data_IF_362796298337
#
_entry.id   IF_362796298337
#
_cell.length_a   1.000
_cell.length_b   1.000
_cell.length_c   1.000
_cell.angle_alpha   90.00
_cell.angle_beta   90.00
_cell.angle_gamma   90.00
#
_symmetry.space_group_name_H-M   'P 1'
#
loop_
_entity.id
_entity.type
_entity.pdbx_description
1 polymer ?
#
# COMPACT_ATOMS: atom_id res chain seq x y z
N UNK A 1 31.69 -0.92 -8.78
CA UNK A 1 30.67 -0.74 -9.95
C UNK A 1 30.85 0.75 -9.79
N UNK A 2 30.95 1.88 -10.69
CA UNK A 2 30.33 3.11 -10.36
C UNK A 2 28.49 3.06 -10.08
N UNK A 3 27.95 3.68 -9.10
CA UNK A 3 26.58 3.50 -8.94
C UNK A 3 26.40 5.03 -9.13
N UNK A 4 25.77 5.39 -10.05
CA UNK A 4 24.94 6.84 -10.08
C UNK A 4 24.42 7.37 -8.97
N UNK A 5 22.90 6.69 -8.67
CA UNK A 5 22.39 7.21 -7.87
C UNK A 5 22.86 6.33 -6.34
N UNK A 6 23.54 5.56 -6.67
CA UNK A 6 24.52 6.04 -4.84
C UNK A 6 25.88 7.04 -4.55
N UNK A 7 25.96 7.30 -6.02
CA UNK A 7 26.98 8.81 -5.90
C UNK A 7 26.43 10.22 -5.28
N UNK A 8 25.26 10.22 -6.71
CA UNK A 8 24.17 11.17 -5.85
C UNK A 8 24.05 11.21 -4.36
N UNK A 9 23.34 10.21 -3.91
CA UNK A 9 22.95 10.13 -2.31
C UNK A 9 24.26 10.32 -1.27
N UNK A 10 25.56 9.98 -1.83
CA UNK A 10 26.67 10.26 -1.08
C UNK A 10 26.67 11.82 -1.01
N UNK A 11 26.70 12.37 -2.08
CA UNK A 11 26.53 13.90 -2.53
C UNK A 11 25.83 14.42 -1.64
N UNK A 12 24.31 14.18 -1.23
CA UNK A 12 23.44 14.61 -0.84
C UNK A 12 23.49 14.46 0.75
N UNK A 13 24.24 14.00 0.95
CA UNK A 13 24.25 13.59 2.17
C UNK A 13 25.39 14.36 3.18
N UNK A 14 26.52 14.73 2.12
CA UNK A 14 27.66 15.72 2.13
C UNK A 14 27.44 16.46 2.40
N UNK A 15 26.29 17.50 1.72
CA UNK A 15 25.75 18.80 1.79
C UNK A 15 24.52 18.65 3.27
N UNK A 16 24.66 17.83 4.12
CA UNK A 16 23.91 17.67 5.32
C UNK A 16 24.75 17.71 6.38
N UNK A 17 26.39 17.37 5.80
CA UNK A 17 27.32 17.21 6.60
C UNK A 17 27.92 16.08 7.56
N UNK A 18 27.75 14.99 6.75
CA UNK A 18 27.76 13.50 6.94
C UNK A 18 28.57 13.32 5.58
N UNK A 19 29.33 12.59 6.14
CA UNK A 19 30.51 12.42 5.29
C UNK A 19 30.85 11.20 5.04
N UNK A 20 30.76 10.11 4.42
CA UNK A 20 30.83 8.59 4.28
C UNK A 20 31.96 8.09 3.80
N UNK A 21 33.08 9.05 3.65
CA UNK A 21 34.14 8.72 3.51
C UNK A 21 35.19 8.43 4.86
N UNK A 22 34.92 9.32 5.79
CA UNK A 22 35.39 9.75 7.28
C UNK A 22 34.48 8.79 8.22
N UNK A 23 32.66 8.63 8.03
CA UNK A 23 32.49 7.81 8.83
C UNK A 23 32.16 6.21 8.66
N UNK A 24 32.43 5.73 8.89
CA UNK A 24 32.64 4.23 9.03
C UNK A 24 31.42 3.35 8.88
N UNK A 25 30.35 4.14 9.58
CA UNK A 25 28.60 3.59 9.57
C UNK A 25 28.49 3.90 8.76
N UNK A 26 28.32 4.86 8.04
CA UNK A 26 28.16 5.72 6.46
C UNK A 26 28.18 5.06 5.60
N UNK A 27 29.67 4.29 5.57
CA UNK A 27 29.98 4.06 4.79
C UNK A 27 29.78 3.35 3.06
N UNK A 28 28.58 2.54 3.44
CA UNK A 28 28.15 1.72 2.58
C UNK A 28 26.55 1.77 2.68
N UNK A 29 25.97 3.26 3.12
CA UNK A 29 24.70 3.50 3.46
C UNK A 29 24.25 3.92 1.96
N UNK A 30 24.97 4.98 1.02
CA UNK A 30 24.63 5.57 -0.02
C UNK A 30 24.31 4.27 -0.96
N UNK A 31 25.18 3.15 -0.77
CA UNK A 31 24.65 1.31 -2.06
C UNK A 31 23.70 1.65 -1.39
N UNK A 32 23.90 1.33 -0.04
CA UNK A 32 22.53 0.41 0.47
C UNK A 32 20.90 1.19 0.29
N UNK A 33 20.69 2.46 0.21
CA UNK A 33 19.81 3.48 0.38
C UNK A 33 19.55 3.40 -1.06
N UNK A 34 20.15 3.64 -2.16
CA UNK A 34 20.13 2.89 -3.81
C UNK A 34 19.48 1.98 -4.12
N UNK A 35 19.94 0.88 -3.39
CA UNK A 35 19.03 -0.33 -3.58
C UNK A 35 17.97 -0.48 -3.20
N UNK A 36 17.71 -0.11 -1.77
CA UNK A 36 16.34 -0.20 -0.84
C UNK A 36 15.44 0.70 -1.83
N UNK A 37 15.93 2.02 -2.21
CA UNK A 37 14.82 3.26 -3.56
C UNK A 37 14.76 2.07 -5.04
N UNK A 38 15.06 1.72 -5.51
CA UNK A 38 15.17 0.46 -6.91
C UNK A 38 14.20 -0.33 -6.02
N UNK A 39 14.08 -0.77 -5.16
CA UNK A 39 13.03 -2.23 -5.18
C UNK A 39 11.94 -1.49 -5.05
N UNK A 40 12.25 -0.30 -4.63
CA UNK A 40 10.63 0.53 -3.75
C UNK A 40 10.11 1.11 -5.43
N UNK A 41 10.84 1.70 -5.68
CA UNK A 41 10.55 2.56 -7.14
C UNK A 41 10.43 1.76 -8.54
N UNK A 42 10.91 0.90 -8.96
CA UNK A 42 10.92 0.25 -9.88
C UNK A 42 9.42 -1.09 -9.85
N UNK A 43 8.18 -0.90 -10.05
CA UNK A 43 7.22 -1.46 -9.45
C UNK A 43 7.23 -2.84 -10.48
N UNK A 44 7.02 -4.27 -10.29
CA UNK A 44 6.79 -5.09 -10.71
C UNK A 44 5.79 -5.28 -11.62
N UNK A 45 5.90 -5.76 -12.41
CA UNK A 45 4.44 -5.92 -13.47
C UNK A 45 3.45 -6.07 -12.68
N UNK A 46 2.21 -6.20 -13.14
CA UNK A 46 1.04 -6.25 -12.24
C UNK A 46 0.69 -7.71 -12.11
N UNK A 47 0.42 -8.45 -11.29
CA UNK A 47 0.10 -10.01 -10.73
C UNK A 47 -1.32 -10.16 -11.73
N UNK A 48 -0.99 -11.49 -12.18
CA UNK A 48 -1.97 -12.45 -13.09
C UNK A 48 -2.81 -12.47 -11.68
N UNK A 49 -4.07 -12.10 -11.52
CA UNK A 49 -5.11 -12.82 -10.80
C UNK A 49 -6.13 -13.06 -11.39
N UNK A 50 -6.66 -14.64 -11.00
CA UNK A 50 -7.54 -15.35 -11.63
C UNK A 50 -9.29 -15.52 -10.76
N UNK A 51 -9.95 -14.89 -11.39
CA UNK A 51 -11.13 -14.90 -10.23
C UNK A 51 -11.54 -16.50 -10.96
N UNK A 52 -12.63 -17.40 -9.84
CA UNK A 52 -12.71 -18.71 -9.55
C UNK A 52 -14.38 -18.45 -9.39
N UNK A 53 -15.05 -19.24 -10.41
CA UNK A 53 -16.93 -19.04 -10.33
C UNK A 53 -17.09 -19.72 -8.62
N UNK A 54 -17.92 -18.72 -8.54
CA UNK A 54 -18.79 -18.45 -6.95
C UNK A 54 -19.41 -20.32 -7.07
N UNK A 55 -19.30 -21.29 -5.99
CA UNK A 55 -19.99 -22.48 -5.37
C UNK A 55 -21.50 -22.22 -5.61
N UNK A 56 -21.91 -22.84 -5.68
CA UNK A 56 -23.38 -23.34 -5.85
C UNK A 56 -23.93 -23.22 -3.62
N UNK A 57 -24.64 -22.24 -4.01
CA UNK A 57 -25.00 -21.45 -2.86
C UNK A 57 -23.92 -21.18 -1.66
N UNK A 58 -23.36 -20.55 -2.11
CA UNK A 58 -22.32 -19.25 -1.70
C UNK A 58 -22.75 -18.08 -2.39
N UNK A 59 -22.52 -16.83 -1.64
CA UNK A 59 -23.32 -15.60 -1.56
C UNK A 59 -23.15 -14.71 -0.44
N UNK A 60 -22.98 -14.91 0.89
CA UNK A 60 -22.49 -14.02 1.65
C UNK A 60 -21.33 -13.25 1.16
N UNK A 61 -21.20 -11.77 2.48
CA UNK A 61 -19.81 -10.89 2.11
C UNK A 61 -18.66 -12.20 2.46
N UNK A 62 -17.83 -11.71 1.72
CA UNK A 62 -16.15 -12.07 2.04
C UNK A 62 -15.67 -11.06 2.67
N UNK A 63 -14.97 -11.26 3.90
CA UNK A 63 -13.97 -10.30 4.66
C UNK A 63 -12.90 -10.51 4.46
N UNK A 64 -12.01 -9.90 4.47
CA UNK A 64 -10.14 -10.15 4.48
C UNK A 64 -9.88 -9.12 5.23
N UNK A 65 -9.61 -9.34 6.42
CA UNK A 65 -8.54 -8.64 7.87
C UNK A 65 -7.11 -8.26 7.68
N UNK A 66 -6.59 -7.02 8.38
CA UNK A 66 -5.97 -6.91 8.55
C UNK A 66 -3.91 -7.42 7.57
N UNK A 67 -4.70 -7.06 6.43
CA UNK A 67 -3.50 -7.17 5.20
C UNK A 67 -2.62 -6.11 5.74
N UNK A 68 -0.93 -6.67 5.94
CA UNK A 68 -0.33 -5.60 6.29
C UNK A 68 0.23 -4.73 5.14
N UNK A 69 0.51 -3.51 5.39
CA UNK A 69 1.34 -3.12 3.72
C UNK A 69 2.02 -2.25 4.38
N UNK A 70 3.60 -1.84 3.51
CA UNK A 70 4.54 -0.71 3.58
C UNK A 70 4.45 0.19 2.18
N UNK A 71 4.32 1.40 2.23
CA UNK A 71 4.65 2.07 1.33
C UNK A 71 5.14 3.61 1.45
N UNK A 72 5.70 4.09 0.54
CA UNK A 72 6.22 5.68 0.46
C UNK A 72 5.73 6.50 0.37
N UNK A 73 5.73 7.41 1.18
CA UNK A 73 4.69 8.79 0.77
C UNK A 73 4.98 9.20 -0.03
N UNK A 74 4.88 10.14 -1.14
CA UNK A 74 4.96 10.46 -2.34
C UNK A 74 5.89 11.77 -2.02
N UNK A 75 4.84 12.58 -1.07
CA UNK A 75 5.62 13.75 -0.93
C UNK A 75 7.04 13.91 -0.39
N UNK A 76 7.76 12.90 0.63
CA UNK A 76 8.44 12.76 1.77
C UNK A 76 9.45 12.10 1.41
N UNK A 77 9.09 10.50 0.24
CA UNK A 77 9.99 9.68 0.37
C UNK A 77 10.02 8.93 1.57
N UNK A 78 9.21 9.41 2.60
CA UNK A 78 9.05 8.44 3.95
C UNK A 78 8.06 7.31 4.18
N UNK A 79 8.60 5.83 5.07
CA UNK A 79 7.00 5.12 5.01
C UNK A 79 6.08 5.61 5.52
N UNK A 80 5.05 5.19 5.30
CA UNK A 80 3.71 4.97 5.77
C UNK A 80 3.37 3.10 5.93
N UNK A 81 2.64 2.89 6.84
CA UNK A 81 2.44 1.49 6.98
C UNK A 81 1.24 1.40 7.78
N UNK A 82 0.91 0.01 7.45
CA UNK A 82 -0.55 0.11 8.71
C UNK A 82 -1.11 -1.49 7.80
N UNK A 83 -2.64 -1.85 7.61
CA UNK A 83 -3.39 -2.33 7.50
C UNK A 83 -4.49 -2.30 6.70
N UNK A 84 -4.91 -2.92 5.28
CA UNK A 84 -5.80 -2.95 4.41
C UNK A 84 -6.57 -4.03 5.12
N UNK A 85 -8.25 -3.54 4.73
CA UNK A 85 -9.25 -4.61 4.95
C UNK A 85 -10.19 -4.27 3.47
N UNK A 86 -10.35 -5.71 3.32
CA UNK A 86 -10.99 -6.34 1.94
C UNK A 86 -12.32 -6.41 2.22
N UNK A 87 -13.63 -5.77 1.97
CA UNK A 87 -14.85 -6.85 2.04
C UNK A 87 -15.74 -6.68 0.63
N UNK A 88 -16.13 -7.49 -0.11
CA UNK A 88 -16.54 -7.92 -1.12
C UNK A 88 -17.91 -8.59 -1.00
N UNK A 89 -19.11 -8.51 -1.79
CA UNK A 89 -20.04 -8.72 -1.71
C UNK A 89 -20.35 -9.61 -3.30
N UNK A 90 -20.18 -11.29 -3.14
CA UNK A 90 -19.55 -12.13 -4.70
C UNK A 90 -21.16 -11.45 -5.32
N UNK A 91 -20.67 -11.17 -6.78
CA UNK A 91 -21.72 -11.60 -7.73
C UNK A 91 -21.49 -13.13 -8.86
N UNK A 92 -20.52 -13.44 -8.98
CA UNK A 92 -20.42 -14.65 -9.67
C UNK A 92 -19.28 -15.81 -9.45
N UNK A 93 -18.15 -14.26 -9.05
CA UNK A 93 -16.69 -15.11 -8.93
C UNK A 93 -16.24 -14.34 -7.21
N UNK A 94 -15.50 -15.56 -7.32
CA UNK A 94 -14.50 -15.22 -5.55
C UNK A 94 -13.20 -15.05 -6.16
N UNK A 95 -12.53 -14.62 -5.65
CA UNK A 95 -10.59 -14.59 -5.21
C UNK A 95 -10.01 -15.42 -4.45
N UNK A 96 -8.71 -15.88 -4.79
CA UNK A 96 -8.05 -16.24 -3.45
C UNK A 96 -7.39 -15.36 -2.52
N UNK A 97 -7.29 -15.36 -1.55
CA UNK A 97 -6.77 -14.77 -0.46
C UNK A 97 -5.73 -13.83 -0.34
N UNK A 98 -4.72 -14.76 -1.44
CA UNK A 98 -3.22 -14.59 -1.83
C UNK A 98 -3.25 -13.56 -2.44
N UNK A 99 -3.83 -13.95 -3.19
CA UNK A 99 -4.06 -13.05 -5.07
C UNK A 99 -4.14 -11.61 -4.57
N UNK A 100 -5.32 -10.94 -3.22
CA UNK A 100 -5.46 -9.80 -2.72
C UNK A 100 -4.13 -9.42 -2.42
N UNK A 101 -3.47 -10.22 -1.27
CA UNK A 101 -2.09 -9.49 -0.57
C UNK A 101 -0.92 -9.29 -1.68
N UNK A 102 -0.99 -10.06 -3.18
CA UNK A 102 -0.68 -9.80 -4.42
C UNK A 102 -0.82 -8.66 -4.84
N UNK A 103 -2.49 -8.31 -5.26
CA UNK A 103 -2.38 -7.22 -5.36
C UNK A 103 -2.60 -5.16 -4.62
N UNK A 104 -2.45 -5.83 -3.31
CA UNK A 104 -1.75 -4.80 -2.19
C UNK A 104 -0.47 -4.87 -2.48
N UNK A 105 0.15 -5.55 -2.14
CA UNK A 105 1.49 -5.22 -2.52
C UNK A 105 2.03 -4.51 -3.80
N UNK A 106 1.47 -4.90 -5.10
CA UNK A 106 1.86 -4.39 -6.32
C UNK A 106 1.68 -2.93 -6.01
N UNK A 107 0.21 -2.72 -5.24
CA UNK A 107 -0.51 -1.44 -5.41
C UNK A 107 0.72 -0.21 -4.80
N UNK A 108 1.21 -0.82 -3.74
CA UNK A 108 1.69 -0.10 -2.69
C UNK A 108 3.62 -0.30 -2.91
N UNK A 109 4.16 -1.01 -3.70
CA UNK A 109 5.63 -0.68 -4.15
C UNK A 109 5.44 0.13 -5.35
N UNK A 110 5.29 1.50 -4.64
CA UNK A 110 5.91 2.61 -5.11
C UNK A 110 5.46 3.85 -4.69
N UNK A 111 6.09 5.14 -4.71
CA UNK A 111 5.65 6.48 -4.33
C UNK A 111 4.29 6.31 -4.24
N UNK A 112 3.50 6.55 -3.38
CA UNK A 112 2.16 6.57 -3.41
C UNK A 112 1.45 7.29 -2.29
N UNK A 113 0.24 7.71 -2.56
CA UNK A 113 -0.54 8.29 -1.14
C UNK A 113 -1.99 6.93 -0.98
N UNK A 114 -2.07 7.50 0.51
CA UNK A 114 -3.04 6.05 1.21
C UNK A 114 -4.61 6.16 0.30
N UNK A 115 -4.86 7.44 0.03
CA UNK A 115 -6.07 7.51 -1.06
C UNK A 115 -5.97 6.95 -2.54
N UNK A 116 -5.06 7.37 -2.78
CA UNK A 116 -4.93 6.20 -4.28
C UNK A 116 -4.40 4.66 -4.23
N UNK A 117 -3.94 4.80 -2.77
CA UNK A 117 -3.75 2.94 -2.59
C UNK A 117 -5.00 2.33 -2.79
N UNK A 118 -6.05 2.64 -1.86
CA UNK A 118 -7.48 2.29 -1.52
C UNK A 118 -8.03 2.36 -3.00
N UNK A 119 -8.24 3.15 -3.90
CA UNK A 119 -8.77 3.55 -5.34
C UNK A 119 -8.16 2.45 -5.88
N UNK A 120 -6.99 2.38 -6.19
CA UNK A 120 -6.05 1.31 -6.66
C UNK A 120 -6.10 -0.21 -6.93
N UNK A 121 -6.31 -0.61 -5.48
CA UNK A 121 -6.37 -1.79 -5.22
C UNK A 121 -8.01 -1.95 -5.49
N UNK A 122 -9.03 -1.35 -5.25
CA UNK A 122 -10.58 -1.29 -5.26
C UNK A 122 -10.69 -1.45 -7.20
N UNK A 123 -10.25 -1.03 -7.72
CA UNK A 123 -10.39 -0.77 -9.40
C UNK A 123 -9.69 -2.08 -10.39
N UNK A 124 -8.56 -2.49 -8.96
CA UNK A 124 -7.77 -3.93 -9.23
C UNK A 124 -8.57 -5.20 -9.18
N UNK A 125 -9.33 -4.93 -7.58
CA UNK A 125 -10.07 -5.90 -7.29
C UNK A 125 -11.71 -5.94 -8.23
N UNK A 126 -12.29 -4.95 -8.66
CA UNK A 126 -13.35 -4.61 -9.28
C UNK A 126 -13.15 -5.40 -10.48
N UNK A 127 -12.25 -5.03 -11.23
CA UNK A 127 -11.88 -5.57 -12.86
C UNK A 127 -12.09 -7.00 -12.63
N UNK A 128 -11.29 -7.81 -11.82
CA UNK A 128 -11.57 -9.14 -11.30
C UNK A 128 -12.39 -9.80 -11.15
N UNK A 129 -13.05 -8.91 -10.19
CA UNK A 129 -14.30 -10.21 -9.17
C UNK A 129 -15.69 -9.79 -9.85
N UNK A 130 -15.95 -8.47 -10.51
CA UNK A 130 -17.15 -7.87 -10.76
C UNK A 130 -18.10 -8.54 -9.66
N UNK A 131 -17.52 -7.35 -8.70
CA UNK A 131 -18.65 -8.09 -6.98
C UNK A 131 -19.98 -6.78 -7.63
N UNK A 132 -21.18 -7.88 -6.52
CA UNK A 132 -21.97 -6.76 -6.06
C UNK A 132 -21.55 -5.49 -5.67
N UNK A 133 -20.74 -5.41 -4.91
CA UNK A 133 -20.38 -4.38 -3.79
C UNK A 133 -18.97 -4.64 -3.04
N UNK A 134 -18.32 -3.66 -3.26
CA UNK A 134 -16.88 -3.90 -2.90
C UNK A 134 -16.22 -2.91 -2.15
N UNK A 135 -15.90 -3.05 -1.13
CA UNK A 135 -14.87 -2.43 0.08
C UNK A 135 -13.65 -2.03 0.47
N UNK A 136 -12.76 -1.04 -0.34
CA UNK A 136 -11.08 -1.14 0.38
C UNK A 136 -11.16 -0.23 1.60
N UNK A 137 -10.71 -0.33 2.93
CA UNK A 137 -10.28 0.17 3.56
C UNK A 137 -8.83 0.32 3.92
N UNK A 138 -8.15 1.22 4.21
CA UNK A 138 -6.61 1.39 5.22
C UNK A 138 -6.35 2.33 5.91
N UNK A 139 -5.65 1.79 7.14
CA UNK A 139 -5.64 2.08 8.32
C UNK A 139 -4.15 2.15 8.81
N UNK A 140 -3.41 3.59 8.35
CA UNK A 140 -2.50 3.63 8.37
C UNK A 140 -1.61 4.90 9.47
N UNK A 141 -0.10 4.45 10.09
CA UNK A 141 0.50 5.53 10.33
C UNK A 141 1.67 6.23 9.35
N UNK A 142 1.47 7.21 9.34
CA UNK A 142 2.21 8.27 8.10
C UNK A 142 3.57 8.95 8.60
N UNK A 143 4.49 8.38 8.75
CA UNK A 143 6.09 9.21 9.09
C UNK A 143 6.05 10.26 9.06
N UNK A 144 5.83 10.76 7.55
CA UNK A 144 5.61 12.29 7.00
C UNK A 144 4.99 13.39 8.16
N UNK A 145 3.97 12.57 9.20
CA UNK A 145 3.17 13.47 10.39
C UNK A 145 3.77 13.12 11.63
N UNK A 146 4.60 12.33 11.73
CA UNK A 146 4.98 11.76 13.02
C UNK A 146 6.67 12.72 13.15
N UNK A 147 7.76 12.52 11.96
CA UNK A 147 8.69 13.23 11.97
C UNK A 147 8.92 14.28 11.35
N UNK A 148 8.01 15.03 10.69
CA UNK A 148 7.80 16.63 10.24
C UNK A 148 7.40 17.59 11.66
N UNK A 149 7.60 19.05 11.36
CA UNK A 149 7.29 19.98 12.44
C UNK A 149 5.98 19.86 12.96
N UNK A 150 4.97 18.87 12.13
CA UNK A 150 3.63 18.62 13.01
C UNK A 150 3.53 17.74 14.17
N UNK A 151 4.56 16.81 14.21
CA UNK A 151 4.39 16.27 14.73
C UNK A 151 3.59 15.55 15.71
N UNK A 152 2.32 15.24 14.88
CA UNK A 152 1.13 14.64 14.94
C UNK A 152 1.27 13.28 15.26
N UNK A 153 0.84 12.44 15.90
CA UNK A 153 0.43 11.30 16.42
C UNK A 153 -0.62 10.57 16.20
N UNK A 154 -0.81 9.78 15.29
CA UNK A 154 -2.03 9.10 15.16
C UNK A 154 -2.35 8.09 13.88
N UNK A 155 -3.35 7.53 13.65
CA UNK A 155 -3.61 7.18 12.41
C UNK A 155 -4.61 7.80 10.83
N UNK A 156 -4.27 7.83 9.84
CA UNK A 156 -4.92 7.60 8.66
C UNK A 156 -6.04 6.71 8.09
N UNK A 157 -7.22 6.98 8.03
CA UNK A 157 -7.90 6.06 7.65
C UNK A 157 -8.34 6.61 6.00
N UNK A 158 -8.06 5.61 4.98
CA UNK A 158 -8.47 5.68 3.54
C UNK A 158 -9.41 4.55 2.88
N UNK A 159 -10.92 5.23 2.39
CA UNK A 159 -11.29 3.77 2.10
C UNK A 159 -11.78 4.33 0.37
N UNK A 160 -12.19 3.14 -0.10
CA UNK A 160 -12.82 2.99 -1.66
C UNK A 160 -13.70 1.88 -1.69
N UNK A 161 -15.32 2.64 -1.79
CA UNK A 161 -16.37 1.63 -1.99
C UNK A 161 -16.69 1.71 -4.01
N UNK A 162 -17.22 0.55 -3.66
CA UNK A 162 -17.72 0.78 -5.27
C UNK A 162 -19.41 -0.53 -5.18
N UNK A 163 -19.91 -0.09 -6.52
CA UNK A 163 -21.50 -1.02 -6.00
C UNK A 163 -22.55 -1.00 -5.05
N UNK A 164 -23.14 -1.52 -4.95
CA UNK A 164 -24.15 -1.30 -3.99
C UNK A 164 -23.73 -0.30 -2.55
N UNK A 165 -22.51 -0.72 -1.99
CA UNK A 165 -21.53 0.11 -0.90
C UNK A 165 -21.47 1.60 -1.47
N UNK A 166 -21.70 1.73 -2.67
CA UNK A 166 -20.73 3.43 -3.03
C UNK A 166 -21.54 4.31 -1.98
N UNK A 167 -22.31 4.12 -1.56
CA UNK A 167 -22.88 5.54 -0.84
C UNK A 167 -22.79 5.07 0.89
N UNK A 168 -22.88 3.78 1.39
CA UNK A 168 -22.72 2.74 2.90
C UNK A 168 -20.96 2.79 3.22
N UNK A 169 -20.36 3.22 2.47
CA UNK A 169 -19.10 2.59 2.58
C UNK A 169 -18.53 3.27 3.91
N UNK A 170 -18.83 4.61 4.40
CA UNK A 170 -18.55 4.89 5.79
C UNK A 170 -18.87 3.89 7.20
N UNK A 171 -20.31 3.56 6.97
CA UNK A 171 -21.01 2.92 7.93
C UNK A 171 -20.17 1.37 7.54
N UNK A 172 -19.98 1.04 6.97
CA UNK A 172 -19.67 -0.80 6.45
C UNK A 172 -18.25 -0.58 6.99
N UNK A 173 -17.02 0.54 6.68
CA UNK A 173 -15.97 0.30 7.29
C UNK A 173 -15.72 0.91 8.70
N UNK A 174 -16.61 1.38 9.26
CA UNK A 174 -16.88 1.66 11.31
C UNK A 174 -16.60 -0.17 11.88
N UNK A 175 -17.69 -0.94 10.97
CA UNK A 175 -17.95 -2.30 11.47
C UNK A 175 -16.74 -2.98 10.74
N UNK A 176 -16.44 -3.25 9.69
CA UNK A 176 -15.01 -3.80 9.44
C UNK A 176 -13.40 -3.15 10.24
N UNK A 177 -13.52 -1.98 10.95
CA UNK A 177 -12.28 -1.44 11.70
C UNK A 177 -12.72 -2.29 13.50
N UNK A 178 -14.15 -2.30 13.65
CA UNK A 178 -14.55 -2.53 14.80
C UNK A 178 -14.35 -4.41 14.97
N UNK A 179 -14.49 -4.85 13.84
CA UNK A 179 -14.31 -6.52 13.88
C UNK A 179 -12.78 -7.19 14.39
#
# INVERSE_FOLDING_TARGET
MNDPAANAFAAFLAELGLNCATDLELADTPRRYAALLREWFIQPPRPEVNAVPLPAGGGGPVIIKDLPFHSLCVHHIVPFFGHVHVAYMPAQHIVGFGAVGRLLDWCSRKPQLQERLVVELADALEEVLQPRALLVTCKARQMCMEMTGATSHGHTIAMAARGEWAEQGLEISRVLLAL
#
